data_IF_504751482677
#
_entry.id   IF_504751482677
#
_cell.length_a   1.000
_cell.length_b   1.000
_cell.length_c   1.000
_cell.angle_alpha   90.00
_cell.angle_beta   90.00
_cell.angle_gamma   90.00
#
_symmetry.space_group_name_H-M   'P 1'
#
loop_
_entity.id
_entity.type
_entity.pdbx_description
1 polymer ?
#
# COMPACT_ATOMS: atom_id res chain seq x y z
N UNK A 1 17.62 -1.54 -32.99
CA UNK A 1 18.89 -1.31 -33.73
C UNK A 1 18.38 0.16 -34.98
N UNK A 2 19.58 0.56 -35.29
CA UNK A 2 20.12 1.84 -36.30
C UNK A 2 20.21 1.03 -37.50
N UNK A 3 19.37 1.09 -38.21
CA UNK A 3 19.21 0.87 -39.21
C UNK A 3 19.84 1.42 -40.60
N UNK A 4 19.80 2.92 -40.26
CA UNK A 4 20.43 3.63 -41.61
C UNK A 4 20.36 5.04 -40.99
N UNK A 5 21.69 5.74 -41.18
CA UNK A 5 21.52 7.44 -41.21
C UNK A 5 20.93 7.84 -42.78
N UNK A 6 20.22 9.05 -42.34
CA UNK A 6 19.67 9.26 -43.67
C UNK A 6 20.81 11.02 -44.16
N UNK A 7 21.29 11.17 -43.40
CA UNK A 7 22.39 12.64 -43.28
C UNK A 7 23.44 12.28 -42.83
N UNK A 8 24.40 13.03 -43.32
CA UNK A 8 25.85 12.76 -42.89
C UNK A 8 26.66 13.75 -41.88
N UNK A 9 27.62 13.20 -41.58
CA UNK A 9 28.33 14.51 -40.70
C UNK A 9 28.59 15.72 -41.64
N UNK A 10 28.13 16.99 -40.94
CA UNK A 10 28.35 18.16 -42.17
C UNK A 10 27.15 18.21 -42.71
N UNK A 11 26.27 17.67 -42.80
CA UNK A 11 24.95 18.39 -43.20
C UNK A 11 23.81 19.00 -42.98
N UNK A 12 22.82 19.79 -43.13
CA UNK A 12 22.45 20.73 -42.85
C UNK A 12 20.68 20.28 -42.31
N UNK A 13 20.04 20.25 -41.20
CA UNK A 13 19.21 19.57 -40.46
C UNK A 13 18.13 20.42 -40.00
N UNK A 14 17.09 20.43 -40.35
CA UNK A 14 15.57 21.37 -40.27
C UNK A 14 15.18 20.46 -38.56
N UNK A 15 14.45 21.51 -38.09
CA UNK A 15 13.83 20.50 -36.92
C UNK A 15 12.56 19.79 -37.75
N UNK A 16 12.39 18.61 -37.31
CA UNK A 16 11.44 17.49 -37.83
C UNK A 16 11.91 16.80 -38.91
N UNK A 17 13.20 17.11 -39.31
CA UNK A 17 13.32 16.68 -40.55
C UNK A 17 13.64 15.18 -40.00
N UNK A 18 13.50 14.43 -40.84
CA UNK A 18 14.36 13.00 -40.45
C UNK A 18 15.90 12.51 -40.21
N UNK A 19 16.34 11.97 -39.83
CA UNK A 19 18.07 11.65 -39.04
C UNK A 19 18.10 10.38 -39.42
N UNK A 20 17.54 9.76 -39.01
CA UNK A 20 18.06 7.98 -39.05
C UNK A 20 16.92 6.98 -39.04
N UNK A 21 16.81 5.89 -39.57
CA UNK A 21 15.65 4.87 -39.32
C UNK A 21 16.18 3.32 -38.52
N UNK A 22 15.39 3.61 -38.03
CA UNK A 22 15.58 2.49 -36.36
C UNK A 22 14.89 1.29 -36.87
N UNK A 23 15.08 0.14 -36.93
CA UNK A 23 14.46 -1.19 -36.74
C UNK A 23 14.08 -1.66 -35.89
N UNK A 24 12.68 -1.46 -34.75
CA UNK A 24 12.19 -2.61 -33.47
C UNK A 24 11.84 -4.21 -34.57
N UNK A 25 11.67 -4.65 -33.69
CA UNK A 25 11.18 -5.69 -33.51
C UNK A 25 9.39 -5.91 -34.59
N UNK A 26 8.74 -4.95 -35.23
CA UNK A 26 7.93 -5.15 -34.98
C UNK A 26 7.43 -3.68 -36.34
N UNK A 27 8.18 -2.78 -36.11
CA UNK A 27 8.01 -1.38 -37.22
C UNK A 27 9.39 -0.77 -37.50
N UNK A 28 9.92 -0.02 -38.14
CA UNK A 28 10.51 0.62 -39.29
C UNK A 28 10.00 1.90 -38.43
N UNK A 29 10.99 2.85 -38.12
CA UNK A 29 10.12 4.05 -37.64
C UNK A 29 11.72 5.26 -37.47
N UNK A 30 11.00 5.94 -38.28
CA UNK A 30 12.36 7.20 -38.51
C UNK A 30 11.92 8.06 -37.63
N UNK A 31 13.34 8.43 -36.72
CA UNK A 31 13.47 9.69 -35.93
C UNK A 31 13.90 10.96 -36.44
N UNK A 32 13.07 12.38 -35.93
CA UNK A 32 13.42 13.52 -36.70
C UNK A 32 14.10 13.96 -35.60
N UNK A 33 14.78 15.10 -36.31
CA UNK A 33 15.51 15.72 -35.70
C UNK A 33 14.69 17.14 -34.41
N UNK A 34 14.97 17.27 -33.51
CA UNK A 34 14.19 17.93 -32.28
C UNK A 34 14.86 19.61 -32.33
N UNK A 35 16.15 19.97 -33.74
CA UNK A 35 16.61 21.22 -33.48
C UNK A 35 17.11 20.99 -34.89
N UNK A 36 17.04 22.92 -35.57
CA UNK A 36 17.82 22.52 -36.71
C UNK A 36 19.19 23.26 -36.64
N UNK A 37 20.17 23.11 -37.66
CA UNK A 37 21.26 22.79 -37.18
C UNK A 37 22.40 22.04 -37.97
N UNK A 38 23.58 21.28 -37.71
CA UNK A 38 24.61 20.84 -38.95
C UNK A 38 25.04 19.64 -37.80
N UNK A 39 24.55 18.18 -38.45
CA UNK A 39 25.16 17.12 -37.74
C UNK A 39 26.80 17.20 -37.58
N UNK A 40 26.93 17.30 -37.02
CA UNK A 40 28.32 17.55 -35.70
C UNK A 40 28.94 16.12 -35.68
N UNK A 41 28.33 14.99 -35.35
CA UNK A 41 28.82 13.94 -35.11
C UNK A 41 27.75 12.63 -35.11
N UNK A 42 28.08 11.00 -35.42
CA UNK A 42 27.30 10.33 -35.39
C UNK A 42 28.00 9.30 -34.36
N UNK A 43 27.29 9.07 -32.83
CA UNK A 43 27.89 8.25 -31.76
C UNK A 43 27.31 7.03 -32.08
N UNK A 44 26.41 6.95 -32.70
CA UNK A 44 26.15 5.19 -32.85
C UNK A 44 26.26 4.92 -34.84
N UNK A 45 27.40 3.26 -34.62
CA UNK A 45 26.95 2.84 -35.98
C UNK A 45 25.80 2.41 -36.63
N UNK A 46 25.55 2.15 -37.87
CA UNK A 46 24.36 1.72 -38.58
C UNK A 46 24.33 0.15 -38.37
N UNK A 47 23.63 -0.97 -37.84
CA UNK A 47 23.33 -2.22 -37.44
C UNK A 47 23.73 -2.16 -35.88
N UNK A 48 23.81 -1.26 -35.31
CA UNK A 48 24.26 -1.21 -33.70
C UNK A 48 22.62 -1.26 -32.81
N UNK A 49 23.00 -1.89 -31.65
CA UNK A 49 21.64 -1.59 -31.04
C UNK A 49 21.81 -0.96 -29.96
N UNK A 50 20.85 0.14 -29.44
CA UNK A 50 21.40 1.29 -28.60
C UNK A 50 20.03 0.95 -27.07
N UNK A 51 19.88 0.81 -25.70
CA UNK A 51 18.98 1.27 -24.75
C UNK A 51 18.45 2.39 -25.41
N UNK A 52 16.98 2.70 -25.04
CA UNK A 52 16.12 3.78 -25.25
C UNK A 52 17.14 5.05 -24.29
N UNK A 53 17.03 6.06 -25.33
CA UNK A 53 17.65 7.07 -24.34
C UNK A 53 18.97 7.13 -24.43
N UNK A 54 19.37 6.55 -25.21
CA UNK A 54 21.54 6.65 -25.92
C UNK A 54 21.40 7.74 -27.06
N UNK A 55 22.29 8.69 -26.73
CA UNK A 55 22.61 9.66 -27.45
C UNK A 55 23.01 8.80 -29.18
N UNK A 56 22.38 9.37 -29.63
CA UNK A 56 22.60 8.78 -31.23
C UNK A 56 23.57 9.64 -31.65
N UNK A 57 23.38 11.17 -31.80
CA UNK A 57 24.56 11.99 -32.71
C UNK A 57 24.30 13.50 -32.00
N UNK A 58 25.15 14.29 -32.71
CA UNK A 58 25.37 15.95 -32.16
C UNK A 58 24.93 16.71 -33.14
N UNK A 59 24.03 17.66 -32.80
CA UNK A 59 23.57 18.61 -33.76
C UNK A 59 24.01 20.11 -33.06
N UNK A 60 24.71 20.74 -34.05
CA UNK A 60 25.38 22.38 -33.52
C UNK A 60 25.59 23.24 -34.45
N UNK A 61 25.88 24.17 -33.83
CA UNK A 61 25.89 25.50 -35.46
C UNK A 61 27.43 25.32 -36.29
N UNK A 62 27.16 25.34 -37.61
CA UNK A 62 28.66 24.90 -37.99
C UNK A 62 29.69 25.88 -37.85
N UNK A 63 31.02 24.94 -37.23
CA UNK A 63 32.18 26.41 -36.73
C UNK A 63 32.58 25.83 -34.91
N UNK A 64 31.81 25.50 -34.39
CA UNK A 64 31.95 24.96 -33.28
C UNK A 64 32.82 23.18 -33.40
N UNK A 65 34.34 23.24 -33.00
CA UNK A 65 35.10 21.84 -33.10
C UNK A 65 34.44 21.24 -31.87
N UNK A 66 34.97 20.31 -32.46
CA UNK A 66 34.49 18.92 -31.29
C UNK A 66 34.74 18.80 -30.02
N UNK A 67 34.39 19.23 -29.25
CA UNK A 67 34.92 19.39 -27.87
C UNK A 67 34.71 17.50 -27.09
N UNK A 68 36.23 16.90 -27.17
CA UNK A 68 36.31 15.72 -26.66
C UNK A 68 35.43 15.75 -25.90
N UNK A 69 34.29 14.24 -25.70
CA UNK A 69 33.76 13.75 -24.83
C UNK A 69 34.47 13.31 -22.93
N UNK A 70 34.11 14.09 -22.13
CA UNK A 70 34.58 13.57 -20.69
C UNK A 70 34.83 12.55 -20.65
N UNK A 71 35.99 11.46 -20.44
CA UNK A 71 36.21 10.03 -20.39
C UNK A 71 35.11 10.14 -19.09
N UNK A 72 34.44 8.81 -18.93
CA UNK A 72 33.88 8.24 -18.15
C UNK A 72 34.55 7.88 -16.79
N UNK A 73 34.15 8.50 -15.33
CA UNK A 73 34.93 8.75 -14.58
C UNK A 73 34.96 7.37 -14.03
N UNK A 74 36.02 6.67 -13.72
CA UNK A 74 35.91 5.21 -13.15
C UNK A 74 35.45 5.45 -11.58
N UNK A 75 34.56 4.35 -11.33
CA UNK A 75 33.84 4.02 -9.71
C UNK A 75 34.62 4.52 -8.56
N UNK A 76 34.56 5.56 -8.33
CA UNK A 76 35.11 6.14 -7.00
C UNK A 76 35.08 4.80 -5.80
N UNK A 77 35.49 4.68 -4.89
CA UNK A 77 35.20 4.02 -3.41
C UNK A 77 33.38 4.43 -3.13
N UNK A 78 32.51 3.81 -2.95
CA UNK A 78 31.26 4.10 -2.26
C UNK A 78 31.71 3.99 -0.92
N UNK A 79 31.64 5.27 -0.06
CA UNK A 79 31.99 5.55 1.25
C UNK A 79 30.41 5.30 1.22
N UNK A 80 30.40 4.68 2.28
CA UNK A 80 28.83 4.16 2.78
C UNK A 80 28.41 5.09 3.58
N UNK A 81 26.97 6.45 3.16
CA UNK A 81 26.44 7.52 3.39
C UNK A 81 26.23 6.57 5.04
N UNK A 82 26.43 7.10 5.93
CA UNK A 82 25.93 6.87 7.49
C UNK A 82 24.39 6.73 7.43
N UNK A 83 24.06 5.84 7.53
CA UNK A 83 22.24 5.30 7.78
C UNK A 83 22.03 6.93 8.41
N UNK A 84 20.62 7.44 7.83
CA UNK A 84 20.30 8.80 9.01
C UNK A 84 20.12 8.16 10.38
N UNK A 85 19.82 8.39 11.33
CA UNK A 85 20.19 8.53 13.08
C UNK A 85 18.79 8.87 13.25
N UNK A 86 17.86 7.83 13.35
CA UNK A 86 16.44 8.33 14.00
C UNK A 86 16.73 9.32 15.26
N UNK A 87 16.42 10.23 14.99
CA UNK A 87 16.40 11.10 16.37
C UNK A 87 15.63 10.33 16.77
N UNK A 88 15.87 10.30 18.32
CA UNK A 88 14.94 10.02 19.35
C UNK A 88 14.05 10.94 19.63
N UNK A 89 12.68 10.27 20.21
CA UNK A 89 11.79 11.28 20.55
C UNK A 89 12.59 12.18 21.60
N UNK A 90 12.28 13.71 21.15
CA UNK A 90 13.02 14.59 22.61
C UNK A 90 11.75 14.31 22.94
N UNK A 91 11.94 13.92 24.72
CA UNK A 91 11.04 13.89 25.65
C UNK A 91 11.06 15.07 26.04
N UNK A 92 10.22 15.88 25.78
CA UNK A 92 9.98 17.65 26.58
C UNK A 92 9.51 17.33 27.83
N UNK A 93 10.95 17.84 28.46
CA UNK A 93 11.34 18.23 29.92
C UNK A 93 10.02 19.00 30.67
N UNK A 94 9.30 18.18 31.54
CA UNK A 94 8.39 19.26 32.18
C UNK A 94 8.40 20.23 32.96
N UNK A 95 7.64 21.21 31.91
CA UNK A 95 7.53 22.76 32.39
C UNK A 95 7.87 23.03 34.13
N UNK A 96 8.79 24.01 34.65
CA UNK A 96 8.93 23.56 36.05
C UNK A 96 7.85 24.01 36.52
N UNK A 97 7.43 23.39 37.52
CA UNK A 97 5.93 23.24 37.99
C UNK A 97 6.51 24.31 38.89
N UNK A 98 6.08 25.33 39.41
CA UNK A 98 6.11 26.55 40.44
C UNK A 98 5.54 25.88 41.67
N UNK A 99 6.70 25.95 42.87
CA UNK A 99 6.63 25.09 43.97
C UNK A 99 5.40 25.87 44.84
N UNK A 100 4.52 25.06 44.93
CA UNK A 100 3.76 25.81 45.89
C UNK A 100 4.24 26.19 47.21
N UNK A 101 3.26 26.77 47.87
CA UNK A 101 4.38 28.22 49.08
C UNK A 101 3.96 27.06 50.30
N UNK A 102 5.08 26.83 50.91
CA UNK A 102 5.38 25.87 51.97
C UNK A 102 4.78 26.62 52.99
N UNK A 103 4.18 25.59 53.46
CA UNK A 103 3.45 26.88 55.33
C UNK A 103 4.73 26.24 56.13
N UNK A 104 4.94 27.61 56.99
CA UNK A 104 6.24 27.73 57.41
C UNK A 104 6.09 27.15 59.37
N UNK A 105 6.83 26.33 60.43
CA UNK A 105 6.51 26.29 61.40
C UNK A 105 6.25 27.53 61.86
N UNK A 106 5.23 28.01 62.99
CA UNK A 106 5.73 29.63 63.68
C UNK A 106 6.65 29.39 64.58
N UNK A 107 7.00 28.08 65.15
CA UNK A 107 8.06 28.47 66.67
C UNK A 107 9.28 27.86 66.33
N UNK A 108 10.08 27.65 64.67
CA UNK A 108 10.84 27.45 64.41
C UNK A 108 11.81 28.38 64.90
N UNK A 109 13.20 28.16 65.48
CA UNK A 109 14.36 29.40 66.00
C UNK A 109 15.04 29.90 64.82
N UNK A 110 14.34 30.99 64.27
CA UNK A 110 15.52 31.12 63.21
C UNK A 110 15.12 32.81 62.66
N UNK A 111 16.17 33.33 62.53
CA UNK A 111 15.73 34.40 61.53
C UNK A 111 15.08 34.78 60.59
N UNK A 112 14.15 36.21 60.24
CA UNK A 112 13.37 36.71 59.66
C UNK A 112 14.04 36.45 58.21
N UNK A 113 15.41 36.54 57.94
CA UNK A 113 16.20 36.10 56.33
C UNK A 113 16.24 34.45 55.91
N UNK A 114 16.36 33.55 57.37
CA UNK A 114 17.03 32.07 57.03
C UNK A 114 14.82 31.63 56.51
N UNK A 115 14.31 32.32 57.10
CA UNK A 115 13.06 32.27 56.80
C UNK A 115 12.58 32.64 55.34
N UNK A 116 12.80 33.38 54.83
CA UNK A 116 12.64 34.20 53.87
C UNK A 116 13.47 33.48 52.62
N UNK A 117 14.23 33.00 53.18
CA UNK A 117 15.14 31.69 52.16
C UNK A 117 14.91 30.38 51.98
N UNK A 118 14.11 29.91 53.38
CA UNK A 118 13.62 28.92 53.18
C UNK A 118 12.27 28.54 52.17
N UNK A 119 11.85 30.02 52.38
CA UNK A 119 10.48 29.93 51.79
C UNK A 119 10.79 29.99 49.99
N UNK A 120 12.07 31.06 49.91
CA UNK A 120 12.47 31.04 48.51
C UNK A 120 12.76 30.10 47.63
N UNK A 121 13.63 28.77 48.52
CA UNK A 121 14.06 27.86 48.48
C UNK A 121 13.14 26.70 48.02
N UNK A 122 11.88 26.40 48.80
CA UNK A 122 10.94 25.66 49.09
C UNK A 122 11.14 24.26 49.70
N UNK A 123 12.10 24.91 51.36
CA UNK A 123 12.41 24.00 52.07
C UNK A 123 11.45 24.24 53.49
N UNK A 124 10.96 23.06 53.63
CA UNK A 124 10.33 23.10 55.16
C UNK A 124 11.33 23.15 56.31
N UNK A 125 10.88 24.29 56.93
CA UNK A 125 12.07 24.61 58.65
C UNK A 125 11.99 23.61 59.38
N UNK A 126 10.77 22.69 59.41
CA UNK A 126 10.32 21.65 60.21
C UNK A 126 11.69 20.44 60.01
N UNK A 127 12.00 20.18 58.99
CA UNK A 127 12.64 19.13 58.35
C UNK A 127 14.71 19.88 58.55
N UNK A 128 14.84 20.77 58.99
CA UNK A 128 16.04 21.42 59.11
C UNK A 128 16.54 21.39 60.57
N UNK A 129 17.31 20.47 60.71
CA UNK A 129 18.55 20.82 61.62
C UNK A 129 19.39 21.82 61.86
N UNK A 130 19.01 22.67 62.72
CA UNK A 130 19.70 23.74 63.09
C UNK A 130 21.09 23.42 63.85
N UNK A 131 21.97 23.78 62.84
CA UNK A 131 23.52 23.43 63.31
C UNK A 131 24.42 24.65 64.54
N UNK A 132 23.59 26.08 64.36
CA UNK A 132 24.03 27.40 65.48
C UNK A 132 24.00 26.71 66.91
N UNK A 133 24.70 28.16 67.44
CA UNK A 133 24.47 28.00 69.02
C UNK A 133 22.94 27.79 69.53
N UNK A 134 22.56 26.95 70.25
CA UNK A 134 21.27 26.66 70.89
C UNK A 134 20.39 26.48 69.74
N UNK A 135 20.54 25.21 68.84
CA UNK A 135 19.81 25.04 68.12
C UNK A 135 19.55 25.57 66.78
N UNK A 136 19.78 26.68 67.29
CA UNK A 136 19.05 27.71 66.18
C UNK A 136 19.73 27.39 64.18
N UNK A 137 18.55 27.24 63.65
CA UNK A 137 18.83 26.99 62.17
C UNK A 137 19.41 28.25 61.33
N UNK A 138 20.88 27.70 60.84
CA UNK A 138 21.41 29.04 59.93
C UNK A 138 21.28 29.22 58.62
N UNK A 139 21.37 29.86 57.66
CA UNK A 139 21.33 30.21 56.38
C UNK A 139 21.90 28.86 55.82
N UNK A 140 23.38 28.27 56.00
CA UNK A 140 23.97 27.31 55.32
C UNK A 140 23.14 25.62 55.31
N UNK A 141 22.31 25.74 56.82
CA UNK A 141 21.33 24.42 56.81
C UNK A 141 20.40 24.54 55.92
N UNK A 142 19.45 25.71 55.46
CA UNK A 142 18.95 25.45 54.62
C UNK A 142 19.17 25.23 53.31
N UNK A 143 20.28 26.31 52.68
CA UNK A 143 21.18 25.45 51.75
C UNK A 143 21.84 24.22 51.39
N UNK A 144 21.88 23.75 52.45
CA UNK A 144 22.21 22.21 52.30
C UNK A 144 21.28 21.25 52.07
N UNK A 145 19.85 21.73 52.47
CA UNK A 145 18.83 20.75 52.30
C UNK A 145 18.39 20.93 50.68
N UNK A 146 18.43 21.93 50.46
CA UNK A 146 18.40 22.50 48.85
C UNK A 146 18.82 22.03 47.68
N UNK A 147 19.98 22.03 48.01
CA UNK A 147 21.04 21.39 46.77
C UNK A 147 20.56 19.96 46.74
N UNK A 148 20.18 19.77 45.24
CA UNK A 148 19.26 17.85 44.96
C UNK A 148 20.52 17.12 45.35
N UNK A 149 20.03 16.10 45.90
CA UNK A 149 20.82 14.94 46.28
C UNK A 149 21.71 14.20 45.43
N UNK A 150 22.81 14.52 45.02
CA UNK A 150 23.37 13.43 44.08
C UNK A 150 23.21 12.54 43.95
N UNK A 151 22.95 11.71 43.62
CA UNK A 151 22.25 10.05 43.51
C UNK A 151 24.12 9.44 43.80
N UNK A 152 24.08 9.04 44.92
CA UNK A 152 25.14 8.00 44.76
C UNK A 152 24.78 7.03 44.50
N UNK A 153 25.28 6.24 43.19
CA UNK A 153 25.25 5.33 42.96
C UNK A 153 25.56 4.00 43.73
N UNK A 154 24.85 3.69 44.32
CA UNK A 154 24.90 2.13 45.08
C UNK A 154 25.30 1.44 43.99
N UNK A 155 26.40 0.37 43.58
CA UNK A 155 26.76 -0.71 42.71
C UNK A 155 25.51 -0.87 43.09
N UNK A 156 24.67 -1.68 41.38
CA UNK A 156 23.56 -2.46 41.74
C UNK A 156 23.71 -3.98 42.32
N UNK A 157 23.13 -4.64 42.71
CA UNK A 157 23.36 -5.90 43.42
C UNK A 157 23.04 -6.49 42.14
N UNK A 158 23.52 -7.99 42.05
CA UNK A 158 23.84 -8.67 40.44
C UNK A 158 21.87 -9.24 40.33
N UNK A 159 21.50 -8.02 39.57
CA UNK A 159 20.14 -8.15 39.11
C UNK A 159 20.11 -9.71 38.60
N UNK A 160 19.35 -10.06 38.89
CA UNK A 160 18.64 -11.44 37.89
C UNK A 160 18.93 -11.55 36.46
N UNK A 161 19.37 -12.50 35.65
CA UNK A 161 19.66 -12.09 34.46
C UNK A 161 18.75 -11.79 33.40
N UNK A 162 18.38 -10.40 32.99
CA UNK A 162 17.07 -9.94 31.86
C UNK A 162 17.49 -10.58 30.65
N UNK A 163 15.83 -11.28 30.94
CA UNK A 163 15.67 -11.94 30.04
C UNK A 163 16.07 -11.90 28.97
N UNK A 164 17.01 -12.67 28.30
CA UNK A 164 18.22 -12.37 27.15
C UNK A 164 17.23 -12.39 25.88
N UNK A 165 17.38 -10.88 25.09
CA UNK A 165 16.41 -10.58 24.03
C UNK A 165 16.64 -11.95 22.86
N UNK A 166 14.81 -12.65 22.96
CA UNK A 166 15.08 -14.01 21.74
C UNK A 166 15.88 -13.74 20.95
N UNK A 167 17.01 -14.21 20.48
CA UNK A 167 17.83 -14.35 19.45
C UNK A 167 16.80 -14.33 18.17
N UNK A 168 17.12 -13.21 16.98
CA UNK A 168 15.96 -13.31 15.95
C UNK A 168 15.86 -14.81 15.45
N UNK A 169 14.90 -15.21 15.16
CA UNK A 169 14.56 -16.52 14.60
C UNK A 169 15.25 -16.58 13.32
N UNK A 170 16.23 -17.42 12.85
CA UNK A 170 17.23 -18.05 12.27
C UNK A 170 16.17 -18.05 10.54
N UNK A 171 16.10 -17.20 9.42
CA UNK A 171 14.82 -17.68 8.73
C UNK A 171 15.43 -18.60 8.05
N UNK A 172 14.82 -19.72 7.96
CA UNK A 172 14.39 -20.73 7.16
C UNK A 172 14.58 -20.59 5.85
N UNK A 173 15.74 -20.99 5.52
CA UNK A 173 16.26 -20.76 4.00
C UNK A 173 14.71 -22.12 2.99
N UNK A 174 14.51 -21.55 1.84
CA UNK A 174 13.77 -22.19 1.43
C UNK A 174 14.49 -23.54 0.65
N UNK A 175 14.06 -24.78 0.51
CA UNK A 175 14.72 -26.10 -0.29
C UNK A 175 15.05 -25.35 -1.71
N UNK A 176 13.94 -25.00 -2.16
CA UNK A 176 14.06 -24.42 -3.34
C UNK A 176 15.22 -23.47 -4.39
N UNK A 177 15.63 -22.76 -3.06
CA UNK A 177 16.69 -21.79 -3.55
C UNK A 177 17.69 -22.74 -4.29
N UNK A 178 18.23 -21.92 -5.25
CA UNK A 178 19.40 -22.72 -6.34
C UNK A 178 19.08 -23.97 -6.98
N UNK A 179 17.79 -24.60 -7.02
CA UNK A 179 17.01 -25.19 -8.02
C UNK A 179 16.15 -25.08 -9.05
N UNK A 180 16.52 -25.69 -10.37
CA UNK A 180 15.90 -25.85 -11.61
C UNK A 180 14.82 -26.86 -11.09
N UNK A 181 13.34 -26.58 -11.44
CA UNK A 181 12.28 -27.46 -11.34
C UNK A 181 11.41 -27.30 -12.53
N UNK A 182 10.77 -28.77 -13.38
CA UNK A 182 9.91 -28.81 -14.01
C UNK A 182 8.44 -27.95 -14.04
N UNK A 183 8.04 -26.99 -14.60
CA UNK A 183 6.57 -26.47 -14.00
C UNK A 183 5.81 -27.93 -13.85
N UNK A 184 4.13 -28.02 -13.01
CA UNK A 184 3.37 -29.00 -13.01
C UNK A 184 2.47 -28.56 -14.15
N UNK A 185 1.79 -30.04 -14.44
CA UNK A 185 0.26 -29.38 -15.50
C UNK A 185 -0.09 -28.27 -15.59
N UNK A 186 -0.68 -28.03 -13.92
CA UNK A 186 -1.66 -27.52 -13.61
C UNK A 186 -1.08 -25.91 -13.89
N UNK A 187 0.29 -25.55 -13.50
CA UNK A 187 1.01 -24.82 -13.53
C UNK A 187 1.11 -24.17 -15.03
N UNK A 188 1.28 -25.00 -15.77
CA UNK A 188 1.65 -24.93 -17.40
C UNK A 188 0.07 -24.25 -17.91
N UNK A 189 -1.02 -24.76 -17.20
CA UNK A 189 -1.83 -24.18 -17.94
C UNK A 189 -2.52 -22.51 -17.69
N UNK A 190 -2.37 -22.38 -15.93
CA UNK A 190 -2.39 -20.84 -15.89
C UNK A 190 -1.35 -20.16 -16.56
N UNK A 191 0.09 -20.80 -16.67
CA UNK A 191 1.23 -19.78 -17.34
C UNK A 191 0.47 -19.41 -18.89
N UNK A 192 0.11 -20.38 -19.66
CA UNK A 192 -0.44 -20.00 -20.69
C UNK A 192 -1.85 -19.41 -20.92
N UNK A 193 -2.74 -19.79 -19.71
CA UNK A 193 -4.15 -18.91 -20.21
C UNK A 193 -3.58 -17.25 -19.37
N UNK A 194 -2.64 -17.26 -18.64
CA UNK A 194 -2.70 -15.66 -18.39
C UNK A 194 -1.87 -15.00 -19.56
N UNK A 195 -0.75 -15.43 -20.20
CA UNK A 195 0.38 -15.64 -21.08
C UNK A 195 -1.19 -14.48 -21.91
N UNK A 196 -2.04 -15.32 -22.97
CA UNK A 196 -3.10 -15.32 -23.94
C UNK A 196 -4.16 -14.15 -23.58
N UNK A 197 -4.57 -14.06 -22.02
CA UNK A 197 -5.32 -12.74 -21.72
C UNK A 197 -4.49 -11.02 -22.02
N UNK A 198 -3.09 -11.62 -21.71
CA UNK A 198 -2.73 -10.21 -21.87
C UNK A 198 -2.41 -10.09 -23.58
N UNK A 199 -2.11 -10.61 -23.97
CA UNK A 199 -2.35 -10.79 -25.37
C UNK A 199 -3.46 -10.87 -26.46
N UNK A 200 -4.63 -10.79 -26.22
CA UNK A 200 -5.71 -11.23 -26.25
C UNK A 200 -6.56 -9.57 -26.01
N UNK A 201 -6.34 -9.50 -24.86
CA UNK A 201 -7.11 -7.82 -24.10
C UNK A 201 -6.20 -6.80 -24.12
N UNK A 202 -6.35 -5.75 -24.37
CA UNK A 202 -6.34 -4.01 -24.27
C UNK A 202 -6.51 -3.99 -22.49
N UNK A 203 -5.54 -4.85 -21.82
CA UNK A 203 -6.04 -4.45 -20.54
C UNK A 203 -5.59 -3.07 -19.66
N UNK A 204 -6.74 -2.54 -19.07
CA UNK A 204 -6.51 -1.58 -18.28
C UNK A 204 -6.79 -1.32 -16.85
N UNK A 205 -6.53 -1.25 -16.24
CA UNK A 205 -6.75 -0.84 -14.26
C UNK A 205 -7.22 0.53 -13.69
N UNK A 206 -8.37 0.24 -13.48
CA UNK A 206 -8.71 1.98 -12.96
C UNK A 206 -8.81 1.59 -11.20
N UNK A 207 -8.25 2.19 -10.21
CA UNK A 207 -8.09 2.19 -8.55
C UNK A 207 -8.97 3.26 -8.05
N UNK A 208 -9.83 3.06 -7.11
CA UNK A 208 -10.70 3.63 -6.00
C UNK A 208 -10.75 3.68 -4.56
N UNK A 209 -10.52 4.36 -4.05
CA UNK A 209 -10.33 3.97 -2.36
C UNK A 209 -12.18 4.03 -1.91
N UNK A 210 -12.33 3.41 -1.07
CA UNK A 210 -13.76 3.43 -0.25
C UNK A 210 -13.21 2.95 1.06
N UNK A 211 -14.53 4.12 1.37
CA UNK A 211 -14.67 4.14 3.07
C UNK A 211 -15.97 2.50 3.50
N UNK A 212 -15.37 1.91 3.95
CA UNK A 212 -16.44 0.82 4.65
C UNK A 212 -16.48 0.52 6.19
N UNK A 213 -16.30 1.72 6.92
CA UNK A 213 -16.46 1.97 8.24
C UNK A 213 -17.81 1.47 8.97
N UNK A 214 -18.93 1.99 7.98
CA UNK A 214 -20.05 1.20 8.22
C UNK A 214 -20.31 -0.25 8.27
N UNK A 215 -19.88 -0.53 6.87
CA UNK A 215 -19.63 -2.06 6.98
C UNK A 215 -18.82 -3.02 8.10
N UNK A 216 -17.83 -2.58 8.47
CA UNK A 216 -16.67 -2.59 9.53
C UNK A 216 -17.57 -2.52 10.83
N UNK A 217 -18.43 -1.96 10.99
CA UNK A 217 -19.09 -1.88 12.39
C UNK A 217 -20.60 -2.90 12.02
N UNK A 218 -20.90 -2.68 11.53
CA UNK A 218 -22.09 -3.36 10.96
C UNK A 218 -21.50 -5.40 11.20
N UNK A 219 -20.40 -5.03 10.46
CA UNK A 219 -20.04 -6.63 10.36
C UNK A 219 -19.84 -7.48 11.84
N UNK A 220 -18.86 -6.15 12.50
CA UNK A 220 -18.71 -6.86 13.89
C UNK A 220 -19.98 -6.43 14.79
N UNK A 221 -21.16 -6.17 14.80
CA UNK A 221 -22.37 -6.55 15.44
C UNK A 221 -22.90 -7.54 14.78
N UNK A 222 -22.96 -7.67 13.73
CA UNK A 222 -23.67 -8.66 13.47
C UNK A 222 -22.76 -9.94 13.26
N UNK A 223 -21.61 -10.40 13.29
CA UNK A 223 -20.55 -11.49 12.76
C UNK A 223 -21.43 -12.77 14.25
N UNK A 224 -21.56 -12.70 15.13
CA UNK A 224 -22.29 -13.89 15.95
C UNK A 224 -23.64 -14.27 15.86
N UNK A 225 -24.51 -13.51 15.18
CA UNK A 225 -25.92 -14.29 15.09
C UNK A 225 -25.70 -14.75 13.42
N UNK A 226 -25.08 -13.95 12.91
CA UNK A 226 -24.77 -14.34 11.56
C UNK A 226 -24.29 -15.87 11.17
N UNK A 227 -23.18 -16.39 12.10
CA UNK A 227 -22.41 -17.22 12.52
C UNK A 227 -23.17 -18.43 12.93
N UNK A 228 -24.14 -17.81 13.89
CA UNK A 228 -25.17 -18.82 14.61
C UNK A 228 -26.03 -19.45 13.52
N UNK A 229 -26.79 -18.49 12.58
CA UNK A 229 -27.91 -18.66 11.85
C UNK A 229 -28.14 -19.25 10.64
N UNK A 230 -26.18 -18.95 9.58
CA UNK A 230 -25.93 -19.34 8.18
C UNK A 230 -24.88 -20.50 8.67
N UNK A 231 -24.36 -21.01 9.62
CA UNK A 231 -22.73 -22.01 9.89
C UNK A 231 -21.59 -21.40 8.98
N UNK A 232 -21.29 -20.16 9.03
CA UNK A 232 -20.28 -19.69 8.16
C UNK A 232 -19.84 -18.64 8.60
N UNK A 233 -18.69 -17.82 8.66
CA UNK A 233 -18.17 -16.71 9.66
C UNK A 233 -19.09 -15.35 8.76
N UNK A 234 -18.79 -14.73 9.14
CA UNK A 234 -19.09 -13.14 8.04
C UNK A 234 -17.88 -12.38 7.59
N UNK A 235 -17.31 -12.53 6.94
CA UNK A 235 -16.11 -11.72 6.18
C UNK A 235 -16.32 -10.73 5.72
N UNK A 236 -15.70 -9.83 5.17
CA UNK A 236 -15.77 -8.51 4.37
C UNK A 236 -16.27 -9.62 2.67
N UNK A 237 -16.10 -10.55 2.35
CA UNK A 237 -16.06 -10.84 1.18
C UNK A 237 -17.51 -10.84 0.52
N UNK A 238 -18.47 -11.39 1.13
CA UNK A 238 -20.12 -11.44 0.89
C UNK A 238 -20.69 -9.88 0.81
N UNK A 239 -19.87 -9.08 1.11
CA UNK A 239 -20.71 -7.18 1.35
C UNK A 239 -20.39 -7.23 -0.22
N UNK A 240 -18.70 -7.27 -0.27
CA UNK A 240 -18.47 -6.82 -1.91
C UNK A 240 -18.86 -7.66 -2.81
N UNK A 241 -18.99 -9.34 -2.76
CA UNK A 241 -20.09 -9.99 -3.99
C UNK A 241 -21.45 -9.42 -4.15
N UNK A 242 -22.45 -9.23 -3.02
CA UNK A 242 -23.58 -8.63 -2.90
C UNK A 242 -23.60 -7.55 -3.83
N UNK A 243 -22.37 -6.54 -3.56
CA UNK A 243 -22.77 -5.04 -3.89
C UNK A 243 -22.12 -4.92 -5.06
N UNK A 244 -21.29 -5.76 -5.83
CA UNK A 244 -20.65 -6.42 -7.46
C UNK A 244 -21.73 -6.68 -8.25
N UNK A 245 -22.56 -7.77 -7.41
CA UNK A 245 -23.82 -8.55 -8.68
C UNK A 245 -24.85 -7.08 -8.73
N UNK A 246 -25.31 -6.37 -7.89
CA UNK A 246 -26.43 -5.59 -7.68
C UNK A 246 -25.97 -4.20 -8.76
N UNK A 247 -24.53 -3.84 -8.77
CA UNK A 247 -23.25 -3.02 -9.84
C UNK A 247 -23.85 -3.66 -11.10
N UNK A 248 -23.39 -5.50 -11.48
CA UNK A 248 -23.17 -5.58 -12.58
C UNK A 248 -24.66 -5.75 -13.73
N UNK A 249 -25.60 -6.01 -12.78
CA UNK A 249 -27.19 -5.69 -13.00
C UNK A 249 -27.11 -4.00 -14.03
N UNK A 250 -26.57 -3.11 -12.99
CA UNK A 250 -26.93 -1.94 -13.68
C UNK A 250 -26.01 -1.67 -15.10
N UNK A 251 -24.73 -2.32 -14.93
CA UNK A 251 -23.50 -1.98 -15.74
C UNK A 251 -23.05 -3.46 -16.78
N UNK A 252 -24.35 -3.79 -17.79
CA UNK A 252 -23.83 -4.83 -18.26
C UNK A 252 -23.17 -5.24 -19.07
N UNK A 253 -22.21 -4.14 -19.67
CA UNK A 253 -20.86 -4.14 -20.25
C UNK A 253 -19.67 -4.54 -19.16
N UNK A 254 -19.64 -4.31 -18.25
CA UNK A 254 -19.16 -5.21 -17.68
C UNK A 254 -18.99 -6.58 -17.33
N UNK A 255 -20.44 -7.32 -17.13
CA UNK A 255 -20.86 -8.42 -17.24
C UNK A 255 -21.10 -9.19 -18.47
N UNK A 256 -20.39 -9.02 -19.34
CA UNK A 256 -20.27 -9.20 -21.07
C UNK A 256 -18.62 -10.03 -21.11
N UNK A 257 -18.37 -10.81 -22.34
CA UNK A 257 -17.39 -11.62 -22.79
C UNK A 257 -17.36 -11.33 -24.31
N UNK A 258 -16.52 -11.29 -25.02
CA UNK A 258 -15.95 -10.62 -26.25
C UNK A 258 -14.95 -12.16 -27.02
N UNK A 259 -15.81 -12.09 -28.35
CA UNK A 259 -15.25 -13.23 -29.18
C UNK A 259 -15.42 -12.51 -30.64
N UNK A 260 -14.63 -12.71 -31.27
CA UNK A 260 -13.87 -11.44 -32.69
C UNK A 260 -14.34 -10.01 -32.29
N UNK A 261 -15.38 -10.15 -33.37
CA UNK A 261 -15.99 -8.65 -33.44
C UNK A 261 -17.45 -8.79 -32.93
N UNK A 262 -17.59 -9.61 -31.95
CA UNK A 262 -18.58 -9.83 -31.14
C UNK A 262 -18.71 -9.90 -29.62
N UNK A 263 -19.57 -8.69 -29.30
CA UNK A 263 -19.58 -9.11 -27.75
C UNK A 263 -21.21 -9.24 -27.60
N UNK A 264 -20.93 -10.19 -26.43
CA UNK A 264 -22.20 -10.98 -25.39
C UNK A 264 -22.34 -10.22 -24.44
N UNK A 265 -23.30 -9.68 -23.90
CA UNK A 265 -23.97 -9.00 -22.42
C UNK A 265 -24.73 -10.47 -21.99
N UNK A 266 -23.84 -11.12 -20.55
CA UNK A 266 -24.79 -11.95 -20.01
C UNK A 266 -25.90 -11.42 -19.03
N UNK A 267 -26.92 -11.90 -19.05
CA UNK A 267 -28.08 -12.06 -18.52
C UNK A 267 -28.05 -12.60 -17.27
N UNK A 268 -27.32 -13.33 -16.81
CA UNK A 268 -27.08 -13.25 -15.17
C UNK A 268 -25.87 -13.17 -14.44
N UNK A 269 -25.87 -13.28 -13.28
CA UNK A 269 -23.93 -13.09 -12.74
C UNK A 269 -23.63 -14.40 -12.45
N UNK A 270 -22.94 -15.01 -12.90
CA UNK A 270 -21.78 -16.36 -12.77
C UNK A 270 -20.53 -15.49 -12.01
N UNK A 271 -20.49 -15.54 -10.46
CA UNK A 271 -19.30 -14.65 -9.88
C UNK A 271 -18.16 -15.49 -9.58
N UNK A 272 -16.75 -15.53 -10.30
CA UNK A 272 -15.66 -16.29 -10.07
C UNK A 272 -15.20 -15.87 -8.88
N UNK A 273 -14.68 -16.57 -7.86
CA UNK A 273 -13.90 -16.06 -6.94
C UNK A 273 -12.71 -16.71 -6.78
N UNK A 274 -11.87 -15.48 -6.53
CA UNK A 274 -10.41 -16.57 -6.93
C UNK A 274 -10.08 -17.13 -5.12
N UNK A 275 -9.17 -18.37 -5.78
CA UNK A 275 -9.09 -18.97 -4.42
C UNK A 275 -7.39 -19.26 -4.40
N UNK A 276 -6.67 -19.21 -3.50
CA UNK A 276 -5.56 -19.45 -3.41
C UNK A 276 -5.29 -21.04 -3.17
N UNK A 277 -4.54 -22.03 -3.53
CA UNK A 277 -4.29 -23.41 -2.87
C UNK A 277 -2.71 -23.41 -3.26
N UNK A 278 -2.06 -24.22 -2.82
CA UNK A 278 -0.72 -25.03 -2.71
C UNK A 278 -0.48 -25.40 -4.06
N UNK A 279 -1.43 -25.49 -5.27
CA UNK A 279 -0.77 -25.91 -6.17
C UNK A 279 -0.76 -24.64 -7.39
N UNK A 280 -1.14 -23.42 -6.94
CA UNK A 280 -1.85 -22.70 -7.89
C UNK A 280 -3.08 -22.10 -7.40
N UNK A 281 -3.34 -20.68 -8.37
CA UNK A 281 -4.51 -19.69 -8.22
C UNK A 281 -5.62 -20.56 -8.80
N UNK A 282 -6.97 -20.78 -8.31
CA UNK A 282 -8.21 -21.24 -9.40
C UNK A 282 -9.02 -20.35 -8.78
N UNK A 283 -10.11 -20.19 -9.93
CA UNK A 283 -11.21 -19.25 -9.48
C UNK A 283 -12.34 -20.16 -9.77
N UNK A 284 -13.48 -21.20 -8.91
CA UNK A 284 -14.60 -21.71 -8.63
C UNK A 284 -15.29 -20.43 -9.19
N UNK A 285 -16.83 -20.46 -9.48
CA UNK A 285 -17.58 -19.96 -9.91
C UNK A 285 -19.20 -19.78 -9.14
N UNK A 286 -19.44 -19.15 -8.37
CA UNK A 286 -21.15 -19.42 -8.03
C UNK A 286 -21.78 -18.89 -9.07
N UNK A 287 -22.26 -20.16 -9.55
CA UNK A 287 -23.72 -19.72 -10.53
C UNK A 287 -24.68 -18.76 -10.12
N UNK A 288 -25.23 -17.86 -10.76
CA UNK A 288 -26.44 -17.13 -10.66
C UNK A 288 -26.12 -16.45 -9.16
N UNK A 289 -25.48 -15.82 -8.86
CA UNK A 289 -24.92 -14.98 -7.70
C UNK A 289 -25.54 -13.99 -7.49
N UNK A 290 -26.34 -13.20 -8.08
CA UNK A 290 -27.04 -12.04 -8.57
C UNK A 290 -28.27 -12.60 -7.76
N UNK A 291 -29.01 -13.74 -7.66
CA UNK A 291 -30.31 -14.41 -7.00
C UNK A 291 -29.83 -15.01 -5.99
N UNK A 292 -28.72 -14.57 -5.09
CA UNK A 292 -28.57 -15.33 -3.71
C UNK A 292 -28.65 -14.12 -2.68
N UNK A 293 -28.87 -14.34 -1.85
CA UNK A 293 -28.95 -13.36 -0.31
C UNK A 293 -27.32 -13.34 -0.04
N UNK A 294 -27.18 -12.30 1.16
CA UNK A 294 -25.71 -12.49 1.58
C UNK A 294 -25.08 -13.66 1.79
N UNK A 295 -26.48 -14.45 2.82
CA UNK A 295 -26.16 -15.62 3.46
C UNK A 295 -25.61 -16.94 2.13
N UNK A 296 -26.32 -17.27 1.44
CA UNK A 296 -26.29 -17.96 0.74
C UNK A 296 -24.88 -17.59 -0.77
N UNK A 297 -24.45 -16.34 -0.28
CA UNK A 297 -23.56 -16.15 -1.07
C UNK A 297 -22.15 -16.50 -0.23
N UNK A 298 -22.62 -16.12 1.56
CA UNK A 298 -21.13 -16.53 2.03
C UNK A 298 -20.90 -17.80 2.25
N UNK A 299 -22.09 -18.80 2.57
CA UNK A 299 -22.11 -20.20 2.35
C UNK A 299 -21.34 -20.69 1.30
N UNK A 300 -21.45 -20.09 -0.08
CA UNK A 300 -21.27 -20.45 -1.31
C UNK A 300 -19.42 -20.27 -1.74
N UNK A 301 -19.33 -19.04 -0.85
CA UNK A 301 -17.67 -18.52 -0.95
C UNK A 301 -17.08 -19.78 0.16
N UNK A 302 -17.88 -19.94 1.19
CA UNK A 302 -17.08 -20.78 2.27
C UNK A 302 -16.96 -22.36 1.47
N UNK A 303 -17.85 -22.86 0.94
CA UNK A 303 -17.79 -23.99 0.24
C UNK A 303 -16.98 -24.26 -0.93
N UNK A 304 -17.24 -23.77 -1.99
CA UNK A 304 -16.15 -23.50 -3.40
C UNK A 304 -14.54 -23.70 -2.42
N UNK A 305 -14.39 -22.53 -1.50
CA UNK A 305 -13.07 -22.13 -0.98
C UNK A 305 -12.46 -23.26 -0.36
N UNK A 306 -13.37 -23.93 0.67
CA UNK A 306 -12.50 -25.45 1.03
C UNK A 306 -12.37 -26.44 0.03
N UNK A 307 -13.83 -27.23 -0.80
CA UNK A 307 -13.67 -27.55 -1.58
C UNK A 307 -12.16 -27.72 -3.08
N UNK A 308 -12.36 -26.38 -3.24
CA UNK A 308 -11.42 -25.77 -3.85
C UNK A 308 -9.80 -26.66 -3.19
N UNK A 309 -9.86 -26.03 -2.35
CA UNK A 309 -8.49 -26.46 -1.66
C UNK A 309 -8.09 -27.49 -1.21
N UNK A 310 -9.01 -28.31 -0.98
CA UNK A 310 -9.70 -30.31 -1.03
C UNK A 310 -8.91 -30.48 -2.26
N UNK A 311 -9.38 -30.01 -3.66
CA UNK A 311 -9.11 -30.52 -4.82
C UNK A 311 -10.39 -31.25 -5.01
N UNK A 312 -11.44 -30.92 -4.62
CA UNK A 312 -12.84 -31.44 -4.71
C UNK A 312 -13.77 -30.76 -5.71
N UNK A 313 -13.31 -29.29 -6.07
CA UNK A 313 -13.73 -28.70 -7.09
C UNK A 313 -13.94 -29.34 -8.37
N UNK A 314 -15.44 -29.26 -9.02
CA UNK A 314 -15.60 -29.84 -10.31
C UNK A 314 -15.45 -29.41 -11.57
N UNK A 315 -14.64 -30.07 -12.38
CA UNK A 315 -14.36 -28.99 -13.75
C UNK A 315 -15.60 -27.74 -14.18
N UNK A 316 -16.77 -28.01 -14.04
CA UNK A 316 -17.90 -27.13 -14.48
C UNK A 316 -18.12 -25.94 -13.39
N UNK A 317 -17.61 -26.15 -12.10
CA UNK A 317 -17.71 -25.03 -11.12
C UNK A 317 -16.13 -24.06 -11.58
N UNK A 318 -15.42 -24.68 -12.49
CA UNK A 318 -14.12 -23.64 -12.72
C UNK A 318 -14.77 -23.41 -14.20
N UNK A 319 -15.97 -23.20 -14.67
CA UNK A 319 -16.03 -23.02 -15.97
C UNK A 319 -17.19 -21.50 -15.75
N UNK A 320 -17.98 -20.58 -17.04
CA UNK A 320 -18.74 -20.31 -17.41
C UNK A 320 -19.22 -18.76 -16.03
N UNK A 321 -18.26 -18.30 -15.56
CA UNK A 321 -17.79 -17.23 -15.25
C UNK A 321 -17.90 -16.08 -16.08
N UNK A 322 -18.80 -14.95 -15.45
CA UNK A 322 -18.87 -13.61 -16.55
C UNK A 322 -18.23 -12.68 -15.84
N UNK A 323 -18.06 -13.18 -14.62
CA UNK A 323 -17.38 -11.55 -13.67
C UNK A 323 -16.16 -12.52 -12.88
N UNK A 324 -14.68 -11.72 -12.29
CA UNK A 324 -14.08 -12.26 -11.15
C UNK A 324 -13.98 -11.26 -10.01
N UNK A 325 -14.03 -11.89 -8.68
CA UNK A 325 -13.54 -11.01 -7.57
C UNK A 325 -12.37 -12.13 -6.99
N UNK A 326 -11.33 -11.30 -6.86
CA UNK A 326 -9.76 -11.67 -6.27
C UNK A 326 -9.45 -10.86 -4.55
N UNK A 327 -9.66 -11.21 -4.18
CA UNK A 327 -9.18 -11.04 -2.77
C UNK A 327 -7.75 -11.08 -2.33
N UNK A 328 -5.98 -10.16 -2.66
CA UNK A 328 -5.52 -9.96 -2.35
C UNK A 328 -5.01 -9.37 -0.92
N UNK A 329 -6.05 -8.52 -0.53
CA UNK A 329 -5.78 -7.99 0.61
C UNK A 329 -6.00 -8.64 2.08
N UNK A 330 -6.51 -9.99 1.43
CA UNK A 330 -6.22 -11.38 2.69
C UNK A 330 -4.72 -11.44 3.30
N UNK A 331 -3.67 -11.16 2.39
CA UNK A 331 -2.41 -11.19 2.22
C UNK A 331 -2.07 -9.44 2.86
N UNK A 332 -2.33 -8.90 3.35
CA UNK A 332 -1.86 -6.94 3.36
C UNK A 332 -1.86 -6.49 1.98
N UNK A 333 -2.26 -7.14 1.13
CA UNK A 333 -1.48 -6.14 -0.48
C UNK A 333 -2.57 -4.94 -0.36
N UNK A 334 -2.53 -3.69 -0.30
CA UNK A 334 -3.34 -2.94 -0.53
C UNK A 334 -4.44 -2.70 -1.68
N UNK A 335 -3.28 -3.07 -2.62
CA UNK A 335 -4.00 -3.65 -4.16
C UNK A 335 -3.18 -3.84 -5.07
N UNK A 336 -3.76 -4.32 -6.37
CA UNK A 336 -3.19 -4.85 -7.23
C UNK A 336 -3.96 -4.31 -8.66
N UNK A 337 -3.25 -5.08 -9.98
CA UNK A 337 -4.04 -4.96 -11.04
C UNK A 337 -3.71 -6.30 -11.58
N UNK A 338 -5.22 -6.78 -11.19
CA UNK A 338 -5.18 -8.26 -11.70
C UNK A 338 -5.28 -8.56 -12.78
N UNK A 339 -5.10 -9.72 -13.55
CA UNK A 339 -4.88 -10.15 -15.37
C UNK A 339 -6.32 -10.69 -15.17
N UNK A 340 -6.96 -10.54 -16.15
CA UNK A 340 -8.66 -10.74 -16.66
C UNK A 340 -8.61 -11.88 -16.85
N UNK A 341 -9.52 -12.97 -16.34
CA UNK A 341 -9.82 -14.71 -16.56
C UNK A 341 -10.78 -14.52 -18.16
N UNK A 342 -10.05 -14.96 -18.94
CA UNK A 342 -11.02 -15.03 -20.66
C UNK A 342 -11.92 -15.91 -20.24
N UNK A 343 -13.04 -15.75 -20.81
CA UNK A 343 -13.37 -14.97 -21.99
C UNK A 343 -13.95 -13.58 -21.11
N UNK A 344 -14.51 -13.62 -20.17
CA UNK A 344 -14.78 -12.27 -19.30
C UNK A 344 -13.56 -10.93 -19.70
N UNK A 345 -14.37 -9.73 -19.38
CA UNK A 345 -13.81 -8.51 -20.26
C UNK A 345 -13.23 -7.29 -19.02
N UNK A 346 -13.64 -8.25 -17.69
CA UNK A 346 -13.20 -7.43 -16.18
C UNK A 346 -13.34 -8.54 -14.84
N UNK A 347 -12.37 -7.82 -14.13
CA UNK A 347 -11.67 -8.43 -12.81
C UNK A 347 -11.64 -7.54 -11.90
N UNK A 348 -12.26 -7.58 -10.56
CA UNK A 348 -11.99 -6.82 -9.72
C UNK A 348 -11.38 -7.11 -8.60
N UNK A 349 -10.15 -6.53 -7.96
CA UNK A 349 -9.19 -6.74 -7.16
C UNK A 349 -9.86 -6.34 -5.72
N UNK A 350 -9.85 -6.84 -4.65
CA UNK A 350 -10.01 -6.07 -3.36
C UNK A 350 -9.07 -6.17 -2.48
N UNK A 351 -8.61 -4.79 -1.99
CA UNK A 351 -7.64 -4.30 -1.21
C UNK A 351 -7.47 -4.42 0.18
N UNK A 352 -6.40 -4.79 1.02
CA UNK A 352 -6.51 -4.78 2.64
C UNK A 352 -7.52 -3.76 3.06
N UNK A 353 -8.48 -4.18 4.06
CA UNK A 353 -9.21 -3.01 4.85
C UNK A 353 -8.42 -2.71 5.64
N UNK A 354 -7.88 -1.29 5.48
CA UNK A 354 -6.75 -0.87 6.73
C UNK A 354 -7.74 0.05 7.33
N UNK A 355 -7.44 0.94 8.81
CA UNK A 355 -7.47 2.15 9.42
C UNK A 355 -6.83 3.28 8.93
N UNK A 356 -7.05 3.76 8.58
CA UNK A 356 -6.50 5.54 7.87
C UNK A 356 -7.23 6.91 8.45
N UNK A 357 -6.19 7.48 8.87
CA UNK A 357 -6.78 8.98 8.89
C UNK A 357 -7.10 10.08 7.94
N UNK A 358 -8.44 10.26 7.55
CA UNK A 358 -9.48 10.56 6.51
C UNK A 358 -10.24 11.82 7.11
N UNK A 359 -9.61 13.28 5.95
CA UNK A 359 -10.88 14.28 6.26
C UNK A 359 -12.12 14.07 5.88
N UNK A 360 -13.08 14.51 6.73
CA UNK A 360 -14.62 13.67 6.62
C UNK A 360 -15.38 15.40 7.27
N UNK A 361 -16.03 15.86 6.36
CA UNK A 361 -16.90 16.66 6.73
C UNK A 361 -17.61 16.52 7.41
N UNK A 362 -18.18 17.20 8.45
CA UNK A 362 -19.53 17.34 9.70
C UNK A 362 -20.53 18.26 9.27
N UNK A 363 -21.79 17.71 9.66
CA UNK A 363 -23.04 18.10 9.91
C UNK A 363 -22.59 19.52 9.09
N UNK A 364 -22.62 20.12 10.20
CA UNK A 364 -21.69 21.61 9.93
C UNK A 364 -21.42 22.30 8.88
N UNK A 365 -20.30 21.28 7.99
CA UNK A 365 -19.84 21.79 6.91
C UNK A 365 -18.69 21.78 7.22
N UNK A 366 -18.11 21.57 8.25
CA UNK A 366 -16.94 21.88 8.83
C UNK A 366 -15.59 20.55 8.46
N UNK A 367 -14.36 20.25 8.10
CA UNK A 367 -13.84 19.70 8.38
C UNK A 367 -12.64 19.21 9.40
N UNK A 368 -13.02 17.82 9.45
CA UNK A 368 -12.19 16.93 10.55
C UNK A 368 -11.65 15.49 10.33
N UNK A 369 -10.59 15.57 10.73
CA UNK A 369 -9.61 14.46 11.22
C UNK A 369 -10.74 13.15 11.36
N UNK A 370 -10.77 12.09 10.72
CA UNK A 370 -11.20 10.69 11.40
C UNK A 370 -10.75 9.87 10.93
N UNK A 371 -11.01 8.53 11.97
CA UNK A 371 -10.21 7.20 11.94
C UNK A 371 -11.42 6.53 10.81
N UNK A 372 -11.23 5.98 9.40
CA UNK A 372 -11.74 5.28 8.76
C UNK A 372 -11.39 3.67 8.50
N UNK A 373 -12.24 3.15 7.87
CA UNK A 373 -11.53 1.75 7.72
C UNK A 373 -11.45 1.91 6.07
N UNK A 374 -10.66 2.02 5.63
CA UNK A 374 -10.80 2.34 3.90
C UNK A 374 -9.79 0.88 3.06
N UNK A 375 -10.51 0.52 1.77
CA UNK A 375 -10.25 -0.44 0.97
C UNK A 375 -9.64 0.22 -0.30
N UNK A 376 -8.87 -0.33 -1.11
CA UNK A 376 -8.80 -0.08 -2.50
C UNK A 376 -9.59 -1.03 -3.12
N UNK A 377 -10.43 -0.82 -4.48
CA UNK A 377 -10.75 -1.41 -5.32
C UNK A 377 -9.71 -1.11 -6.94
N UNK A 378 -9.34 -2.28 -7.57
CA UNK A 378 -8.54 -2.15 -8.32
C UNK A 378 -9.65 -3.19 -9.77
N UNK A 379 -10.12 -2.42 -10.41
CA UNK A 379 -10.98 -2.73 -11.94
C UNK A 379 -10.43 -2.71 -12.73
N UNK A 380 -9.39 -4.03 -13.22
CA UNK A 380 -8.87 -4.60 -14.38
C UNK A 380 -10.14 -4.56 -15.60
N UNK A 381 -9.73 -3.84 -16.64
CA UNK A 381 -11.29 -4.25 -17.78
C UNK A 381 -10.32 -4.50 -19.18
N UNK A 382 -10.73 -4.80 -20.17
CA UNK A 382 -10.53 -5.07 -21.54
C UNK A 382 -11.22 -3.68 -22.55
N UNK A 383 -10.34 -2.95 -22.19
CA UNK A 383 -10.96 -1.90 -23.20
C UNK A 383 -10.84 -1.61 -24.81
N UNK A 384 -10.95 -2.77 -25.29
CA UNK A 384 -11.68 -3.24 -26.55
C UNK A 384 -13.00 -2.91 -26.33
N UNK A 385 -13.45 -3.67 -24.95
CA UNK A 385 -15.17 -2.97 -24.74
C UNK A 385 -15.70 -1.89 -23.47
N UNK A 386 -14.76 -1.62 -23.12
CA UNK A 386 -14.84 -1.11 -21.59
C UNK A 386 -14.38 0.27 -21.72
N UNK A 387 -14.57 1.34 -22.04
CA UNK A 387 -14.04 2.27 -21.60
C UNK A 387 -14.07 2.85 -20.05
N UNK A 388 -12.68 3.60 -20.46
CA UNK A 388 -12.31 4.49 -18.76
C UNK A 388 -13.69 4.78 -17.99
N UNK A 389 -14.80 5.46 -19.03
CA UNK A 389 -15.93 5.83 -18.31
C UNK A 389 -17.07 5.03 -17.98
N UNK A 390 -17.21 4.01 -18.75
CA UNK A 390 -17.91 2.55 -18.02
C UNK A 390 -17.20 2.04 -16.44
N UNK A 391 -15.89 2.02 -16.72
CA UNK A 391 -15.03 1.84 -15.74
C UNK A 391 -15.62 2.56 -14.14
N UNK A 392 -15.35 3.79 -14.55
CA UNK A 392 -15.53 4.82 -13.50
C UNK A 392 -16.87 5.26 -13.29
N UNK A 393 -17.82 4.94 -14.23
CA UNK A 393 -19.25 4.77 -13.36
C UNK A 393 -19.70 3.61 -12.93
N UNK A 394 -19.58 2.12 -13.12
CA UNK A 394 -19.45 1.11 -11.97
C UNK A 394 -18.86 1.15 -10.59
N UNK A 395 -17.71 1.48 -11.04
CA UNK A 395 -16.72 1.78 -9.19
C UNK A 395 -17.52 2.97 -8.65
N UNK A 396 -17.83 3.69 -9.17
CA UNK A 396 -19.25 4.73 -8.39
C UNK A 396 -20.08 4.68 -7.90
N UNK A 397 -21.00 3.88 -8.78
CA UNK A 397 -21.57 2.69 -8.59
C UNK A 397 -21.75 1.84 -7.26
N UNK A 398 -20.37 1.04 -7.42
CA UNK A 398 -20.05 -0.13 -6.06
C UNK A 398 -19.80 1.04 -4.97
N UNK A 399 -19.01 1.87 -5.24
CA UNK A 399 -18.39 3.01 -4.00
C UNK A 399 -19.88 3.55 -3.36
N UNK A 400 -20.36 4.15 -4.03
CA UNK A 400 -21.77 4.41 -2.98
C UNK A 400 -22.48 3.73 -2.10
N UNK A 401 -22.89 1.96 -3.15
CA UNK A 401 -23.53 1.07 -2.25
C UNK A 401 -22.57 0.62 -0.98
N UNK A 402 -21.33 0.44 -1.09
CA UNK A 402 -20.17 0.38 -0.09
C UNK A 402 -19.98 1.07 1.32
N UNK A 403 -20.51 2.50 0.65
CA UNK A 403 -19.96 3.57 1.87
C UNK A 403 -21.62 4.09 1.92
N UNK A 404 -22.27 3.81 1.66
CA UNK A 404 -23.61 3.64 2.22
C UNK A 404 -23.97 2.96 3.50
N UNK A 405 -23.07 1.23 3.37
CA UNK A 405 -23.89 0.51 4.09
C UNK A 405 -24.74 -0.15 4.32
N UNK A 406 -25.68 0.14 3.86
CA UNK A 406 -27.16 -0.13 4.22
C UNK A 406 -27.09 -1.71 3.77
N UNK A 407 -26.67 -2.73 4.65
CA UNK A 407 -26.81 -4.52 4.61
C UNK A 407 -27.37 -4.56 5.78
N UNK A 408 -28.55 -3.96 6.32
CA UNK A 408 -29.13 -4.32 7.65
C UNK A 408 -30.20 -5.38 7.52
N UNK A 409 -30.91 -5.26 6.48
CA UNK A 409 -32.16 -6.29 5.30
C UNK A 409 -30.76 -7.54 5.11
N UNK A 410 -30.06 -7.49 4.57
CA UNK A 410 -28.92 -8.43 3.89
C UNK A 410 -28.70 -9.76 5.45
N UNK A 411 -28.37 -8.89 6.17
CA UNK A 411 -28.24 -9.99 7.38
C UNK A 411 -29.16 -9.91 8.68
N UNK A 412 -30.64 -9.86 7.84
CA UNK A 412 -31.93 -9.93 8.87
C UNK A 412 -31.22 -9.37 10.18
N UNK A 413 -30.96 -8.20 10.03
CA UNK A 413 -31.09 -7.42 11.54
C UNK A 413 -31.96 -5.96 11.32
#
# INVERSE_FOLDING_TARGET
>A
TVTRWLKNIGDSVAVDEALLEVSTDKVDTEIPSPVAGTLLAIDVAVDSTVPVGARLGLIGTSGAAPVAAPAAPKPAPVVATPAPVVAAPVVSAPAPVAAAPVTQPVDAYVTPLVRKLANELGVNLAHVKGTGIGGRIRREDVEALSKPAVPTYSAPAPTAAAPTAARPATVAVSPLRGTTVTMSRLRKVIAARMVESLQVSAQLTTVVEVDVTKISRLREKAKESFEAREGVKLSYLPFFAVAVCEALKQHPVLNSSVEGDQITYHGTEHLGIAVDTDRGLLVPVIANAGDLNMGGIARKISDLAARTRDNKVTPDELGGGTFTLTNTGSRGALFDTPIINQPQVAILGLGAVVKRPMVVRGEDGGETIAIRSMVYLGLSYDHRVVDGADAARFLVTLKERLEGGAFESDLGL
#
